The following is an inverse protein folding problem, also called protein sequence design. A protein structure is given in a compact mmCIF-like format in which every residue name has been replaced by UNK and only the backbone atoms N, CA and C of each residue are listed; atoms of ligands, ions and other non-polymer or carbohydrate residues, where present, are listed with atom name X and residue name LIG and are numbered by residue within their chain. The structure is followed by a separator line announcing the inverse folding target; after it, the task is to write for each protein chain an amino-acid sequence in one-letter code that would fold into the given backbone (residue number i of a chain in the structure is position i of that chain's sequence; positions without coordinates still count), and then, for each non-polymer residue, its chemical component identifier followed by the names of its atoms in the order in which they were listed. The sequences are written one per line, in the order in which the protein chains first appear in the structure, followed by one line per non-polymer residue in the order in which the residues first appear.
data_IF_516072180519
#
_entry.id   IF_516072180519
#
_cell.length_a   1.000
_cell.length_b   1.000
_cell.length_c   1.000
_cell.angle_alpha   90.00
_cell.angle_beta   90.00
_cell.angle_gamma   90.00
#
_symmetry.space_group_name_H-M   'P 1'
#
loop_
_entity.id
_entity.type
_entity.pdbx_description
1 polymer ?
#
# COMPACT_ATOMS: atom_id res chain seq x y z
N UNK A 1 14.47 -16.59 -2.49
CA UNK A 1 15.04 -15.24 -2.18
C UNK A 1 15.20 -13.87 -3.47
N UNK A 2 16.35 -13.78 -3.78
CA UNK A 2 17.01 -12.99 -4.80
C UNK A 2 16.13 -12.70 -6.04
N UNK A 3 15.42 -14.06 -6.38
CA UNK A 3 14.54 -13.56 -7.36
C UNK A 3 13.22 -12.71 -7.41
N UNK A 4 12.75 -13.26 -6.31
CA UNK A 4 11.76 -12.38 -5.54
C UNK A 4 12.27 -10.78 -5.38
N UNK A 5 13.47 -10.66 -4.92
CA UNK A 5 14.33 -9.02 -4.90
C UNK A 5 14.14 -8.60 -5.93
N UNK A 6 14.71 -9.20 -7.03
CA UNK A 6 14.92 -8.25 -8.49
C UNK A 6 13.37 -8.16 -9.08
N UNK A 7 12.58 -8.49 -8.56
CA UNK A 7 10.86 -8.65 -9.22
C UNK A 7 10.62 -7.68 -8.59
N UNK A 8 10.90 -7.20 -7.35
CA UNK A 8 10.14 -6.04 -5.89
C UNK A 8 10.92 -5.20 -6.60
N UNK A 9 11.94 -4.98 -6.49
CA UNK A 9 13.11 -3.62 -7.36
C UNK A 9 12.37 -3.16 -8.35
N UNK A 10 12.83 -4.45 -9.37
CA UNK A 10 12.80 -3.77 -10.91
C UNK A 10 11.37 -2.98 -11.24
N UNK A 11 10.51 -4.18 -10.78
CA UNK A 11 9.15 -3.77 -10.88
C UNK A 11 8.62 -2.75 -10.13
N UNK A 12 9.19 -2.38 -9.52
CA UNK A 12 8.46 -1.21 -8.33
C UNK A 12 9.29 0.04 -9.41
N UNK A 13 10.52 0.37 -9.62
CA UNK A 13 11.45 1.33 -9.68
C UNK A 13 10.85 1.21 -11.76
N UNK A 14 11.20 0.09 -12.62
CA UNK A 14 10.41 0.27 -13.77
C UNK A 14 9.20 0.93 -13.95
N UNK A 15 7.96 0.46 -13.16
CA UNK A 15 6.06 0.57 -13.10
C UNK A 15 6.23 2.60 -12.84
N UNK A 16 7.80 2.90 -11.48
CA UNK A 16 7.35 4.79 -10.94
C UNK A 16 8.35 5.37 -12.20
N UNK A 17 8.99 4.66 -12.92
CA UNK A 17 9.47 5.67 -14.05
C UNK A 17 8.69 5.95 -15.30
N UNK A 18 8.21 4.78 -15.60
CA UNK A 18 7.12 4.84 -16.66
C UNK A 18 5.66 5.61 -16.08
N UNK A 19 5.17 5.38 -15.41
CA UNK A 19 4.18 6.27 -14.54
C UNK A 19 4.60 7.85 -14.47
N UNK A 20 5.86 8.38 -13.78
CA UNK A 20 6.52 9.40 -13.97
C UNK A 20 6.58 9.99 -15.21
N UNK A 21 6.80 9.67 -16.87
CA UNK A 21 6.90 9.41 -18.24
C UNK A 21 5.88 9.72 -18.37
N UNK A 22 4.60 9.32 -17.90
CA UNK A 22 3.24 9.10 -18.69
C UNK A 22 2.47 10.54 -18.36
N UNK A 23 2.95 10.79 -17.08
CA UNK A 23 2.46 11.67 -15.88
C UNK A 23 3.13 13.00 -16.83
N UNK A 24 4.06 13.08 -16.76
CA UNK A 24 4.87 14.10 -17.39
C UNK A 24 4.44 14.49 -19.21
N UNK A 25 3.98 13.40 -19.83
CA UNK A 25 3.30 13.65 -20.93
C UNK A 25 2.38 13.77 -21.27
N UNK A 26 1.58 13.98 -20.34
CA UNK A 26 -0.14 14.20 -20.01
C UNK A 26 -0.33 15.66 -19.75
N UNK A 27 0.89 15.57 -18.24
CA UNK A 27 0.83 17.04 -18.57
C UNK A 27 1.40 18.06 -18.95
N UNK A 28 2.51 17.65 -20.17
CA UNK A 28 2.71 18.54 -21.17
C UNK A 28 1.82 19.20 -22.42
N UNK A 29 0.99 17.56 -22.86
CA UNK A 29 0.10 18.13 -23.63
C UNK A 29 -1.38 19.15 -23.07
N UNK A 30 -1.44 18.16 -22.25
CA UNK A 30 -2.26 19.30 -21.19
C UNK A 30 -2.36 21.02 -21.15
N UNK A 31 -1.10 21.32 -20.48
CA UNK A 31 -0.87 22.45 -20.45
C UNK A 31 -0.43 23.39 -21.45
N UNK A 32 0.15 22.55 -22.62
CA UNK A 32 0.16 23.26 -24.36
C UNK A 32 -0.97 23.31 -24.80
N UNK A 33 -2.27 22.71 -24.80
CA UNK A 33 -3.69 22.72 -24.73
C UNK A 33 -4.02 24.72 -24.37
N UNK A 34 -3.61 24.37 -22.87
CA UNK A 34 -3.92 25.26 -22.04
C UNK A 34 -3.25 26.86 -22.61
N UNK A 35 -2.62 26.33 -23.66
CA UNK A 35 -1.54 27.40 -23.49
C UNK A 35 -0.91 28.05 -21.92
N UNK A 36 -0.32 26.99 -21.12
CA UNK A 36 0.17 27.92 -19.84
C UNK A 36 1.74 27.86 -20.25
N UNK A 37 2.27 29.58 -19.67
CA UNK A 37 3.30 29.60 -19.43
C UNK A 37 4.15 28.44 -19.47
N UNK A 38 5.98 28.47 -19.71
CA UNK A 38 6.31 27.72 -19.81
C UNK A 38 6.20 25.86 -19.05
N UNK A 39 5.41 26.03 -20.68
CA UNK A 39 4.70 24.31 -20.07
C UNK A 39 5.53 23.42 -20.26
N UNK A 40 6.75 23.39 -21.02
CA UNK A 40 7.71 22.32 -21.31
C UNK A 40 8.28 21.92 -19.62
N UNK A 41 9.21 23.01 -19.15
CA UNK A 41 9.36 23.28 -17.69
C UNK A 41 8.59 22.80 -16.98
N UNK A 42 7.36 23.39 -16.90
CA UNK A 42 6.29 22.69 -15.63
C UNK A 42 5.72 21.13 -15.77
N UNK A 43 5.94 21.03 -17.07
CA UNK A 43 5.91 19.31 -17.31
C UNK A 43 7.07 18.19 -17.07
N UNK A 44 8.12 18.94 -17.02
CA UNK A 44 9.27 18.04 -16.59
C UNK A 44 9.59 17.67 -14.91
N UNK A 45 9.05 19.43 -14.63
CA UNK A 45 9.11 19.07 -12.84
C UNK A 45 7.92 18.37 -12.42
N UNK A 46 6.60 18.21 -13.03
CA UNK A 46 5.59 17.42 -12.41
C UNK A 46 5.86 15.79 -12.98
N UNK A 47 6.20 15.72 -13.75
CA UNK A 47 7.06 14.04 -14.15
C UNK A 47 8.27 13.93 -13.69
N UNK A 48 9.25 14.38 -13.62
CA UNK A 48 10.53 14.40 -12.67
C UNK A 48 9.91 14.44 -10.97
N UNK A 49 9.03 14.88 -10.24
CA UNK A 49 8.71 14.76 -9.06
C UNK A 49 8.00 13.70 -8.88
N UNK A 50 7.38 13.43 -9.72
CA UNK A 50 6.36 11.94 -9.69
C UNK A 50 6.77 10.57 -9.53
N UNK A 51 8.32 11.01 -9.61
CA UNK A 51 9.10 9.32 -9.48
C UNK A 51 8.76 9.39 -7.74
N UNK A 52 8.67 10.08 -7.11
CA UNK A 52 8.37 10.27 -5.39
C UNK A 52 7.05 9.82 -5.24
N UNK A 53 6.42 8.49 -5.06
CA UNK A 53 5.10 8.19 -4.26
C UNK A 53 4.67 9.11 -3.68
N UNK A 54 3.66 9.70 -3.71
CA UNK A 54 2.75 10.74 -2.70
C UNK A 54 2.96 11.81 -2.20
N UNK A 55 4.23 12.00 -2.40
CA UNK A 55 5.05 13.38 -2.11
C UNK A 55 5.47 14.26 -3.35
N UNK A 56 5.89 13.36 -4.57
CA UNK A 56 6.07 14.13 -6.13
C UNK A 56 5.20 15.02 -6.33
N UNK A 57 3.55 14.75 -6.54
CA UNK A 57 2.70 15.96 -6.87
C UNK A 57 2.66 16.66 -6.37
N UNK A 58 3.34 17.27 -4.89
CA UNK A 58 3.04 18.43 -4.12
C UNK A 58 4.57 19.00 -4.53
N UNK A 59 5.71 17.96 -4.25
CA UNK A 59 7.05 19.00 -4.69
C UNK A 59 6.64 19.59 -6.33
N UNK A 60 6.54 18.99 -7.45
CA UNK A 60 6.37 19.69 -8.50
C UNK A 60 5.03 20.62 -8.64
N UNK A 61 4.15 20.25 -7.86
CA UNK A 61 3.13 21.41 -7.99
C UNK A 61 3.69 22.98 -7.40
N UNK A 62 4.10 22.55 -6.40
CA UNK A 62 4.02 24.15 -5.61
C UNK A 62 5.42 25.00 -6.37
N UNK A 63 6.59 24.78 -6.38
CA UNK A 63 7.18 25.32 -7.63
C UNK A 63 6.40 25.75 -9.04
N UNK A 64 5.75 24.79 -9.70
CA UNK A 64 5.04 24.81 -11.12
C UNK A 64 4.18 26.07 -10.16
N UNK A 65 3.08 26.13 -9.68
CA UNK A 65 2.21 27.41 -9.54
C UNK A 65 2.89 28.77 -9.40
N UNK A 66 4.02 28.39 -7.86
CA UNK A 66 4.39 29.82 -8.49
C UNK A 66 5.22 30.58 -9.91
N UNK A 67 5.80 29.88 -10.71
CA UNK A 67 5.92 29.82 -11.99
C UNK A 67 5.10 30.62 -12.96
N UNK A 68 3.98 30.23 -12.73
CA UNK A 68 2.32 30.29 -13.86
C UNK A 68 2.10 31.06 -12.92
N UNK A 69 1.62 31.41 -11.59
CA UNK A 69 1.13 32.64 -10.89
C UNK A 69 1.35 33.83 -11.28
N UNK A 70 3.02 33.98 -11.29
CA UNK A 70 3.76 34.87 -11.42
C UNK A 70 3.15 35.74 -12.37
N UNK A 71 3.41 35.27 -13.40
CA UNK A 71 2.91 35.70 -15.06
C UNK A 71 2.06 35.84 -15.39
N UNK A 72 0.77 34.75 -14.79
CA UNK A 72 -0.58 35.33 -14.74
C UNK A 72 -1.64 34.29 -14.21
N UNK A 73 -2.13 35.51 -12.87
CA UNK A 73 -2.69 34.75 -11.53
C UNK A 73 -3.62 33.47 -12.12
N UNK A 74 -4.46 34.24 -13.48
CA UNK A 74 -6.16 33.34 -13.53
C UNK A 74 -5.34 31.83 -14.17
N UNK A 75 -4.40 31.37 -14.86
CA UNK A 75 -3.80 30.28 -15.22
C UNK A 75 -3.20 29.86 -13.94
N UNK A 76 -2.53 30.63 -13.02
CA UNK A 76 -2.38 29.70 -11.64
C UNK A 76 -3.79 28.71 -10.83
N UNK A 77 -5.15 29.58 -11.56
CA UNK A 77 -6.01 29.04 -10.50
C UNK A 77 -6.21 28.01 -11.37
N UNK A 78 -5.98 27.88 -13.10
CA UNK A 78 -6.65 26.87 -14.01
C UNK A 78 -5.69 25.82 -13.92
N UNK A 79 -4.52 25.91 -13.31
CA UNK A 79 -2.92 25.07 -13.06
C UNK A 79 -3.27 24.16 -12.06
N UNK A 80 -3.84 24.75 -11.06
CA UNK A 80 -4.53 23.99 -9.67
C UNK A 80 -5.64 22.78 -9.60
N UNK A 81 -6.67 23.51 -10.64
CA UNK A 81 -7.65 22.41 -10.94
C UNK A 81 -6.90 21.43 -11.93
N UNK A 82 -6.39 21.56 -12.57
CA UNK A 82 -5.60 20.67 -13.22
C UNK A 82 -4.67 19.33 -12.44
N UNK A 83 -3.49 19.74 -11.91
CA UNK A 83 -2.74 19.19 -10.69
C UNK A 83 -3.80 18.49 -9.94
N UNK A 84 -5.09 19.20 -9.45
CA UNK A 84 -5.80 18.30 -8.78
C UNK A 84 -6.54 17.24 -10.01
N UNK A 85 -6.96 17.21 -10.78
CA UNK A 85 -7.61 16.46 -11.67
C UNK A 85 -6.76 15.09 -12.48
N UNK A 86 -5.30 15.75 -12.08
CA UNK A 86 -3.89 14.97 -12.51
C UNK A 86 -4.10 13.48 -11.54
N UNK A 87 -3.65 14.20 -10.57
CA UNK A 87 -3.65 13.30 -9.29
C UNK A 87 -4.64 12.87 -8.92
N UNK A 88 -5.88 12.89 -9.26
CA UNK A 88 -7.02 11.99 -9.53
C UNK A 88 -7.22 10.63 -10.41
N UNK A 89 -6.37 11.20 -11.65
CA UNK A 89 -6.70 10.00 -12.60
C UNK A 89 -5.32 9.33 -12.32
N UNK A 90 -4.10 10.06 -12.23
CA UNK A 90 -2.71 8.68 -11.13
C UNK A 90 -3.27 7.80 -10.47
N UNK A 91 -3.56 8.63 -9.29
CA UNK A 91 -4.07 7.53 -7.83
C UNK A 91 -4.97 6.62 -7.74
N UNK A 92 -5.85 7.15 -9.21
CA UNK A 92 -6.99 6.27 -9.29
C UNK A 92 -7.02 5.06 -10.61
N UNK A 93 -6.24 5.37 -11.58
CA UNK A 93 -6.20 4.91 -12.89
C UNK A 93 -4.78 4.71 -13.75
N UNK A 94 -4.07 5.42 -13.43
CA UNK A 94 -2.93 4.80 -13.95
C UNK A 94 -1.82 4.45 -13.03
N UNK A 95 -1.63 4.73 -11.87
CA UNK A 95 -1.30 4.09 -10.53
C UNK A 95 -1.91 2.55 -10.41
N UNK A 96 -2.41 1.81 -10.46
CA UNK A 96 -2.95 0.95 -10.34
C UNK A 96 -2.78 0.40 -11.27
N UNK A 97 -2.80 0.47 -12.60
CA UNK A 97 -2.39 0.00 -13.77
C UNK A 97 -1.12 -0.52 -14.13
N UNK A 98 -0.37 0.64 -13.55
CA UNK A 98 1.30 0.49 -13.79
C UNK A 98 1.90 0.19 -12.83
N UNK A 99 1.84 0.45 -11.37
CA UNK A 99 2.31 -0.70 -10.64
C UNK A 99 1.72 -1.75 -9.70
N UNK A 100 0.48 -2.15 -10.16
CA UNK A 100 -0.22 -3.12 -9.51
C UNK A 100 -0.11 -3.33 -8.22
N UNK A 101 -0.29 -4.81 -7.80
CA UNK A 101 0.47 -5.08 -6.70
C UNK A 101 1.68 -4.84 -6.35
N UNK A 102 2.77 -4.54 -6.96
CA UNK A 102 4.09 -4.51 -6.86
C UNK A 102 4.84 -4.80 -5.68
N UNK A 103 4.36 -4.45 -4.93
CA UNK A 103 4.89 -4.17 -3.75
C UNK A 103 3.93 -5.58 -2.27
N UNK A 104 2.82 -5.03 -2.38
CA UNK A 104 2.01 -6.02 -1.95
C UNK A 104 1.88 -5.32 -0.18
N UNK A 105 2.09 -4.07 -0.39
CA UNK A 105 2.25 -3.02 1.03
C UNK A 105 0.94 -2.38 0.93
N UNK A 106 0.62 -2.42 2.20
CA UNK A 106 -0.76 -1.49 2.55
C UNK A 106 -0.17 0.07 2.47
N UNK A 107 -0.87 1.03 2.29
CA UNK A 107 -0.63 2.39 1.52
C UNK A 107 0.12 3.20 3.31
N UNK A 108 -0.67 2.73 4.31
CA UNK A 108 0.65 3.10 5.07
C UNK A 108 1.59 2.37 5.58
N UNK A 109 2.12 1.34 5.02
CA UNK A 109 3.20 1.33 4.97
C UNK A 109 4.21 1.37 3.94
N UNK A 110 3.97 2.08 3.11
CA UNK A 110 4.26 2.62 1.66
C UNK A 110 5.02 4.23 2.18
N UNK A 111 3.90 4.40 3.02
CA UNK A 111 3.88 5.89 3.21
C UNK A 111 4.86 6.02 4.43
N UNK A 112 4.66 5.31 5.24
CA UNK A 112 5.76 5.39 6.26
C UNK A 112 7.38 4.83 6.04
N UNK A 113 7.37 3.96 4.91
CA UNK A 113 8.95 3.58 4.52
C UNK A 113 9.87 5.04 4.07
N UNK A 114 8.27 5.34 3.10
CA UNK A 114 8.66 7.12 2.15
C UNK A 114 9.33 7.99 3.47
N UNK A 115 8.75 8.10 4.12
CA UNK A 115 9.30 8.94 5.37
C UNK A 115 10.57 8.29 6.29
N UNK A 116 10.53 7.37 6.73
CA UNK A 116 11.88 6.79 7.45
C UNK A 116 13.17 6.98 6.28
N UNK A 117 12.87 5.98 4.81
CA UNK A 117 13.63 6.47 3.87
C UNK A 117 13.91 7.85 3.82
N UNK A 118 13.21 8.82 3.30
CA UNK A 118 13.61 10.25 3.23
C UNK A 118 14.48 10.74 4.60
N UNK A 119 14.13 10.49 5.64
CA UNK A 119 14.56 10.83 7.15
C UNK A 119 16.12 10.88 6.74
N UNK A 120 16.30 9.55 6.66
CA UNK A 120 17.55 8.15 6.50
C UNK A 120 18.70 8.73 5.82
N UNK A 121 18.16 8.77 4.56
CA UNK A 121 19.16 9.06 2.86
C UNK A 121 18.43 9.95 1.92
N UNK A 122 17.32 11.33 2.35
CA UNK A 122 16.93 11.98 1.40
C UNK A 122 16.30 11.35 0.16
N UNK A 123 16.11 11.87 -0.98
CA UNK A 123 15.83 11.84 -2.21
C UNK A 123 15.80 10.20 -2.57
N UNK A 124 17.41 9.81 -2.48
CA UNK A 124 17.00 8.51 -2.66
C UNK A 124 16.45 7.51 -1.57
N UNK A 125 16.52 7.76 0.03
CA UNK A 125 15.79 6.88 0.71
C UNK A 125 14.56 7.00 0.18
N UNK A 126 13.93 8.10 -0.53
CA UNK A 126 12.25 8.13 -0.63
C UNK A 126 11.60 7.27 -1.41
N UNK A 127 12.30 7.29 -2.94
CA UNK A 127 12.82 6.22 -4.20
C UNK A 127 12.66 5.08 -3.18
N UNK A 128 13.49 4.21 -2.98
CA UNK A 128 14.39 3.02 -2.39
C UNK A 128 13.73 2.43 -1.21
N UNK A 129 13.27 3.23 -0.31
CA UNK A 129 12.49 3.15 1.02
C UNK A 129 11.28 1.99 0.60
N UNK A 130 10.67 2.24 -0.19
CA UNK A 130 9.35 1.49 -0.72
C UNK A 130 9.64 -0.14 -0.87
N UNK A 131 10.67 -0.01 -2.17
CA UNK A 131 11.02 -1.85 -2.58
C UNK A 131 11.85 -2.43 -1.20
N UNK A 132 12.57 -1.65 -0.56
CA UNK A 132 13.63 -2.03 0.79
C UNK A 132 12.68 -2.22 1.87
N UNK A 133 11.48 -1.78 2.08
CA UNK A 133 10.55 -2.18 3.35
C UNK A 133 9.76 -3.39 2.62
N UNK A 134 9.13 -3.35 1.09
CA UNK A 134 8.17 -4.45 0.83
C UNK A 134 9.35 -5.62 0.63
N UNK A 135 10.46 -5.75 0.65
CA UNK A 135 11.97 -6.90 0.78
C UNK A 135 11.39 -7.16 2.31
N UNK A 136 11.77 -6.44 3.41
CA UNK A 136 11.87 -6.50 4.80
C UNK A 136 10.00 -7.33 5.21
N UNK A 137 9.19 -6.53 4.85
CA UNK A 137 7.53 -7.22 4.71
C UNK A 137 7.88 -8.54 4.37
N UNK A 138 8.31 -8.91 3.13
CA UNK A 138 8.16 -10.34 2.79
C UNK A 138 9.37 -11.30 3.55
N UNK A 139 10.20 -11.19 4.22
CA UNK A 139 10.96 -11.89 4.37
C UNK A 139 10.14 -12.08 6.33
N UNK A 140 9.88 -11.17 7.03
CA UNK A 140 9.01 -11.43 8.06
C UNK A 140 8.16 -12.05 8.16
N UNK A 141 7.41 -11.63 6.83
CA UNK A 141 5.80 -12.45 6.24
C UNK A 141 6.27 -13.72 5.88
N UNK A 142 7.54 -14.24 5.44
CA UNK A 142 7.79 -15.62 5.12
C UNK A 142 8.20 -16.60 6.34
N UNK A 143 9.01 -15.92 6.84
CA UNK A 143 9.69 -16.16 8.53
C UNK A 143 8.23 -16.67 9.94
N UNK A 144 7.51 -15.50 9.71
CA UNK A 144 5.87 -16.25 10.06
C UNK A 144 5.12 -17.14 9.89
N UNK A 145 5.07 -17.07 8.67
CA UNK A 145 4.38 -18.38 8.04
C UNK A 145 5.04 -19.59 8.51
N UNK A 146 6.25 -19.69 8.23
CA UNK A 146 6.71 -20.71 8.44
C UNK A 146 7.19 -21.74 9.43
N UNK A 147 6.89 -20.89 10.61
CA UNK A 147 6.53 -20.83 12.10
C UNK A 147 5.20 -21.24 12.41
N UNK A 148 4.16 -20.76 11.76
CA UNK A 148 2.97 -21.01 11.59
C UNK A 148 2.68 -22.17 11.27
N UNK A 149 2.95 -22.75 10.11
CA UNK A 149 3.18 -23.57 9.02
C UNK A 149 3.54 -25.36 10.16
N UNK A 150 4.81 -25.02 10.57
CA UNK A 150 5.52 -25.99 11.89
C UNK A 150 4.30 -26.62 12.78
N UNK A 151 3.28 -25.31 13.02
CA UNK A 151 2.56 -25.81 14.76
C UNK A 151 1.32 -25.73 14.31
N UNK A 152 1.42 -26.63 12.85
CA UNK A 152 -0.16 -26.87 11.80
C UNK A 152 -1.19 -25.97 11.97
N UNK A 153 -0.80 -25.02 11.89
CA UNK A 153 -2.01 -23.63 12.29
C UNK A 153 -2.04 -22.90 10.68
N UNK A 154 -3.23 -22.82 10.82
CA UNK A 154 -3.61 -22.08 9.18
C UNK A 154 -2.52 -20.60 8.88
N UNK A 155 -2.58 -20.40 7.77
CA UNK A 155 -1.80 -18.85 7.38
C UNK A 155 -2.31 -18.21 6.42
N UNK A 156 -3.88 -18.58 6.79
CA UNK A 156 -5.21 -17.43 6.19
C UNK A 156 -5.99 -16.83 7.43
N UNK A 157 -5.20 -15.12 7.31
CA UNK A 157 -5.66 -14.37 8.29
C UNK A 157 -7.04 -14.07 8.89
N UNK A 158 -8.11 -14.73 7.91
CA UNK A 158 -9.29 -14.31 7.77
C UNK A 158 -9.72 -15.72 8.57
N UNK A 159 -9.40 -16.60 8.41
CA UNK A 159 -9.80 -18.19 9.76
C UNK A 159 -9.68 -17.57 11.42
N UNK A 160 -8.72 -16.49 11.49
CA UNK A 160 -8.81 -16.08 12.83
C UNK A 160 -9.34 -14.94 13.30
N UNK A 161 -10.44 -13.93 11.78
CA UNK A 161 -11.01 -13.09 12.90
C UNK A 161 -12.25 -13.26 13.34
N UNK A 162 -12.67 -14.20 13.26
CA UNK A 162 -13.84 -15.09 14.16
C UNK A 162 -13.59 -15.65 15.31
N UNK A 163 -12.27 -16.34 15.33
CA UNK A 163 -11.36 -17.52 16.26
C UNK A 163 -11.65 -17.15 17.98
N UNK A 164 -12.46 -18.31 18.20
CA UNK A 164 -12.40 -17.80 19.83
C UNK A 164 -11.07 -18.18 20.52
N UNK A 165 -10.36 -19.21 19.54
CA UNK A 165 -8.90 -19.42 20.48
C UNK A 165 -8.63 -20.66 19.53
N UNK A 166 -7.65 -21.11 19.81
CA UNK A 166 -6.65 -22.35 19.09
C UNK A 166 -6.46 -23.68 19.85
N UNK A 167 -7.09 -24.93 19.75
CA UNK A 167 -6.86 -26.11 20.14
C UNK A 167 -5.42 -26.38 20.27
N UNK A 168 -4.30 -26.42 21.46
CA UNK A 168 -3.21 -26.60 21.48
C UNK A 168 -2.52 -27.53 21.13
N UNK A 169 -3.62 -29.07 21.24
CA UNK A 169 -2.91 -30.10 20.74
C UNK A 169 -3.22 -30.58 19.81
N UNK A 170 -3.91 -29.92 18.68
CA UNK A 170 -4.74 -30.39 17.23
C UNK A 170 -4.27 -29.38 16.21
N UNK A 171 -3.74 -28.02 16.91
CA UNK A 171 -3.97 -26.77 16.12
C UNK A 171 -5.07 -26.10 15.27
N UNK A 172 -6.04 -26.67 15.74
CA UNK A 172 -7.75 -26.55 15.28
C UNK A 172 -8.14 -25.17 15.68
N UNK A 173 -8.52 -24.40 14.17
CA UNK A 173 -9.20 -22.84 14.82
C UNK A 173 -10.98 -23.40 15.39
N UNK A 174 -10.67 -22.64 17.13
CA UNK A 174 -12.05 -23.08 17.30
C UNK A 174 -12.72 -21.98 17.32
N UNK A 175 -14.28 -21.82 16.75
CA UNK A 175 -14.72 -20.84 16.70
C UNK A 175 -15.70 -20.04 17.64
N UNK A 176 -16.20 -19.10 17.72
CA UNK A 176 -17.11 -18.41 19.18
C UNK A 176 -18.57 -19.26 19.24
N UNK A 177 -19.32 -20.09 18.14
CA UNK A 177 -20.57 -20.62 18.07
C UNK A 177 -20.16 -22.18 18.34
N UNK A 178 -18.85 -22.52 18.21
CA UNK A 178 -18.39 -24.04 18.54
C UNK A 178 -18.46 -24.56 20.46
N UNK A 179 -17.90 -23.20 20.60
CA UNK A 179 -17.30 -22.89 22.18
C UNK A 179 -18.55 -22.81 23.03
N UNK A 180 -19.48 -22.32 22.59
CA UNK A 180 -21.01 -22.11 23.22
C UNK A 180 -21.91 -23.64 23.19
N UNK A 181 -21.57 -24.22 21.87
CA UNK A 181 -22.12 -26.23 21.77
C UNK A 181 -21.21 -26.85 22.68
N UNK A 182 -20.18 -26.33 22.66
CA UNK A 182 -19.02 -27.43 23.84
C UNK A 182 -19.63 -27.36 25.23
N UNK A 183 -19.84 -25.72 25.82
CA UNK A 183 -19.92 -25.62 27.12
C UNK A 183 -21.52 -26.04 27.18
N UNK A 184 -22.20 -26.00 26.39
CA UNK A 184 -23.83 -26.53 26.35
C UNK A 184 -23.67 -28.44 26.64
N UNK A 185 -22.89 -28.90 25.77
CA UNK A 185 -22.81 -30.27 25.76
C UNK A 185 -22.46 -30.70 27.41
N UNK A 186 -21.35 -30.31 27.34
CA UNK A 186 -20.75 -30.74 28.74
C UNK A 186 -21.52 -30.31 29.85
N UNK A 187 -22.43 -29.16 29.96
CA UNK A 187 -23.46 -29.17 30.84
C UNK A 187 -24.87 -29.99 31.10
N UNK A 188 -25.01 -30.40 30.00
CA UNK A 188 -26.28 -31.52 29.73
C UNK A 188 -25.81 -33.08 29.90
N UNK A 189 -24.43 -33.14 29.90
CA UNK A 189 -24.03 -34.34 30.01
C UNK A 189 -23.95 -34.52 31.50
N UNK A 190 -22.96 -33.23 32.18
CA UNK A 190 -23.02 -33.50 33.98
C UNK A 190 -24.66 -33.36 34.49
N UNK A 191 -25.59 -32.83 33.73
CA UNK A 191 -27.12 -32.96 34.79
C UNK A 191 -27.20 -34.47 34.68
N UNK A 192 -27.31 -34.78 33.28
CA UNK A 192 -27.59 -36.77 33.35
C UNK A 192 -26.97 -37.50 34.62
N UNK A 193 -25.52 -37.13 34.58
CA UNK A 193 -24.67 -37.87 35.86
C UNK A 193 -25.33 -37.84 37.43
N UNK A 194 -25.47 -36.30 37.61
CA UNK A 194 -26.43 -35.95 38.81
C UNK A 194 -27.68 -36.73 39.20
N UNK A 195 -28.41 -36.51 38.17
CA UNK A 195 -29.79 -37.32 38.28
C UNK A 195 -29.91 -39.11 38.16
N UNK A 196 -28.98 -39.69 37.54
CA UNK A 196 -28.54 -41.22 38.08
C UNK A 196 -28.43 -41.73 38.95
N UNK A 197 -27.38 -40.73 39.69
CA UNK A 197 -27.52 -40.92 41.06
C UNK A 197 -28.16 -41.12 42.34
N UNK A 198 -29.13 -40.03 41.81
CA UNK A 198 -30.15 -39.71 42.92
C UNK A 198 -31.61 -40.71 42.99
N UNK A 199 -31.31 -42.05 41.83
CA UNK A 199 -32.34 -43.20 41.94
C UNK A 199 -31.74 -44.26 42.32
#
# INVERSE_FOLDING_TARGET
TVRKSNEIFGGFISGKILDSAIIGVIAYIVLAIMKMPDTMLVAVIIGVTNIIPFFGPFIGAIPSFIIIVLQNPVQGLYFLIFVIILQQVDGNIIGPKILGDSTGLSAFWVMFSILIGGGLFGFLGMLLGVPVFAMIYYIIRRLVNHSIRKKNLTTVTEAYVEAAGVNEATGAIIYYGEKQKKKRTLKDSGKKDETKKNQ
#
